data_IF_436673693566
#
_entry.id   IF_436673693566
#
_cell.length_a   1.000
_cell.length_b   1.000
_cell.length_c   1.000
_cell.angle_alpha   90.00
_cell.angle_beta   90.00
_cell.angle_gamma   90.00
#
_symmetry.space_group_name_H-M   'P 1'
#
loop_
_entity.id
_entity.type
_entity.pdbx_description
1 polymer ?
#
# COMPACT_ATOMS: atom_id res chain seq x y z
N UNK A 1 13.19 -17.82 -24.89
CA UNK A 1 13.32 -16.85 -25.14
C UNK A 1 13.35 -16.06 -24.21
N UNK A 2 14.89 -15.84 -23.80
CA UNK A 2 15.61 -14.39 -24.07
C UNK A 2 15.31 -13.12 -23.49
N UNK A 3 15.94 -13.57 -22.00
CA UNK A 3 16.47 -12.07 -21.16
C UNK A 3 17.08 -11.14 -22.08
N UNK A 4 16.43 -9.93 -22.31
CA UNK A 4 17.27 -8.42 -22.34
C UNK A 4 17.56 -7.91 -21.33
N UNK A 5 19.13 -7.37 -21.33
CA UNK A 5 19.26 -6.89 -20.07
C UNK A 5 19.50 -5.37 -20.45
N UNK A 6 19.83 -4.52 -18.96
CA UNK A 6 20.03 -3.35 -19.00
C UNK A 6 21.50 -2.69 -19.43
N UNK A 7 21.56 -1.58 -20.26
CA UNK A 7 22.95 -1.27 -20.50
C UNK A 7 22.52 0.34 -20.40
N UNK A 8 23.31 0.76 -19.46
CA UNK A 8 23.54 1.89 -19.23
C UNK A 8 24.91 2.51 -20.19
N UNK A 9 24.71 3.44 -21.32
CA UNK A 9 25.79 4.24 -21.38
C UNK A 9 25.10 5.71 -21.67
N UNK A 10 26.50 6.35 -20.71
CA UNK A 10 26.60 7.89 -20.56
C UNK A 10 27.10 8.24 -21.96
N UNK A 11 26.87 9.44 -22.58
CA UNK A 11 27.29 9.99 -23.64
C UNK A 11 27.22 11.93 -23.59
N UNK A 12 28.48 11.98 -23.25
CA UNK A 12 28.30 13.56 -23.41
C UNK A 12 28.79 13.77 -24.46
N UNK A 13 27.82 14.46 -25.23
CA UNK A 13 28.21 15.59 -26.35
C UNK A 13 28.26 17.10 -26.33
N UNK A 14 29.25 17.42 -26.03
CA UNK A 14 29.08 19.42 -26.27
C UNK A 14 28.62 19.40 -27.33
N UNK A 15 27.69 20.41 -26.99
CA UNK A 15 27.12 21.43 -27.93
C UNK A 15 27.32 23.13 -27.68
N UNK A 16 28.49 23.15 -28.92
CA UNK A 16 28.57 24.55 -29.24
C UNK A 16 27.49 25.50 -29.09
N UNK A 17 27.59 26.47 -28.32
CA UNK A 17 26.28 27.85 -28.44
C UNK A 17 26.99 28.64 -29.08
N UNK A 18 26.80 28.89 -30.90
CA UNK A 18 26.49 30.24 -31.73
C UNK A 18 25.95 30.92 -31.33
N UNK A 19 26.06 32.19 -31.20
CA UNK A 19 25.22 33.44 -30.17
C UNK A 19 24.76 33.92 -31.72
N UNK A 20 23.08 33.93 -31.83
CA UNK A 20 22.55 34.84 -32.71
C UNK A 20 21.20 35.64 -31.39
N UNK A 21 21.85 36.89 -31.57
CA UNK A 21 20.83 37.83 -30.75
C UNK A 21 19.86 38.53 -32.04
N UNK A 22 19.03 38.14 -31.39
CA UNK A 22 17.65 38.55 -32.00
C UNK A 22 16.20 38.39 -31.27
N UNK A 23 15.30 38.59 -31.10
CA UNK A 23 14.09 38.60 -30.31
C UNK A 23 13.61 37.69 -29.27
N UNK A 24 14.56 38.34 -28.17
CA UNK A 24 14.37 38.21 -26.52
C UNK A 24 13.55 39.80 -26.19
N UNK A 25 12.19 39.77 -26.59
CA UNK A 25 11.86 41.20 -25.37
C UNK A 25 9.88 40.81 -25.57
N UNK A 26 9.88 39.59 -25.78
CA UNK A 26 8.33 39.21 -25.46
C UNK A 26 8.07 38.33 -24.19
N UNK A 27 9.30 37.92 -24.04
CA UNK A 27 9.09 36.26 -22.61
C UNK A 27 9.55 36.89 -21.86
N UNK A 28 9.69 37.78 -21.36
CA UNK A 28 10.68 38.68 -20.22
C UNK A 28 9.82 39.37 -19.15
N UNK A 29 8.21 39.32 -19.34
CA UNK A 29 7.27 39.73 -18.00
C UNK A 29 6.49 39.16 -17.40
N UNK A 30 6.85 37.95 -17.12
CA UNK A 30 5.75 36.55 -16.61
C UNK A 30 6.67 36.10 -15.13
N UNK A 31 7.82 36.79 -15.25
CA UNK A 31 8.92 36.35 -14.02
C UNK A 31 9.39 36.75 -12.88
N UNK A 32 8.62 38.40 -12.92
CA UNK A 32 8.85 38.97 -11.54
C UNK A 32 7.41 39.17 -11.00
N UNK A 33 6.59 38.21 -10.58
CA UNK A 33 6.12 38.36 -9.47
C UNK A 33 6.66 37.29 -8.61
N UNK A 34 7.45 37.08 -7.81
CA UNK A 34 8.17 35.61 -7.22
C UNK A 34 9.00 37.21 -6.02
N UNK A 35 8.86 37.26 -4.89
CA UNK A 35 8.77 37.87 -3.61
C UNK A 35 8.01 38.62 -2.85
N UNK A 36 6.58 38.41 -2.58
CA UNK A 36 5.37 38.70 -1.59
C UNK A 36 5.49 37.54 -0.83
N UNK A 37 5.95 36.11 -0.28
CA UNK A 37 5.31 35.00 0.56
C UNK A 37 4.16 35.84 1.23
N UNK A 38 3.04 36.01 1.39
CA UNK A 38 2.17 36.50 2.47
C UNK A 38 2.25 35.18 3.08
N UNK A 39 3.03 35.26 4.71
CA UNK A 39 3.28 34.06 5.06
C UNK A 39 1.34 33.79 5.15
N UNK A 40 1.19 32.98 4.93
CA UNK A 40 -0.46 32.40 5.00
C UNK A 40 -0.44 32.05 6.53
N UNK A 41 -1.92 32.96 7.26
CA UNK A 41 -2.02 32.10 8.55
C UNK A 41 -2.97 30.80 7.91
N UNK A 42 -1.74 29.70 8.26
CA UNK A 42 -2.98 28.34 8.63
C UNK A 42 -3.22 28.58 9.71
N UNK A 43 -4.53 28.14 9.77
CA UNK A 43 -5.68 27.76 10.69
C UNK A 43 -4.98 26.86 11.28
N UNK A 44 -4.65 26.43 12.23
CA UNK A 44 -3.89 25.49 12.81
C UNK A 44 -3.36 24.96 14.53
N UNK A 45 -3.91 24.33 15.45
CA UNK A 45 -3.08 23.52 16.55
C UNK A 45 -2.44 22.41 16.00
N UNK A 46 -0.91 22.59 16.05
CA UNK A 46 -0.15 21.43 15.76
C UNK A 46 -0.55 20.23 16.20
N UNK A 47 -0.43 19.44 15.16
CA UNK A 47 -0.59 17.40 15.87
C UNK A 47 0.74 17.41 17.10
N UNK A 48 0.04 16.85 18.03
CA UNK A 48 0.52 16.76 19.61
C UNK A 48 0.70 15.40 19.46
N UNK A 49 1.45 14.25 19.77
CA UNK A 49 1.85 13.13 19.64
C UNK A 49 1.31 12.75 20.86
N UNK A 50 0.63 11.44 21.46
CA UNK A 50 0.16 12.08 23.24
C UNK A 50 1.24 10.72 23.61
N UNK A 51 1.69 11.01 24.78
CA UNK A 51 2.61 10.15 25.25
C UNK A 51 1.81 8.85 26.15
N UNK A 52 2.47 7.47 25.49
CA UNK A 52 1.54 6.03 25.80
C UNK A 52 2.54 5.81 26.74
N UNK A 53 1.91 6.06 28.00
CA UNK A 53 2.80 4.97 29.36
C UNK A 53 3.35 4.07 29.06
N UNK A 54 4.07 3.67 29.22
CA UNK A 54 5.21 1.88 28.34
C UNK A 54 6.30 1.47 29.88
N UNK A 55 6.31 0.50 30.13
CA UNK A 55 6.96 -0.35 30.50
C UNK A 55 8.41 -0.03 30.37
N UNK A 56 9.51 0.52 31.23
CA UNK A 56 10.73 0.82 30.98
C UNK A 56 11.14 -0.60 31.16
N UNK A 57 10.94 -2.09 31.09
CA UNK A 57 11.90 -3.07 30.77
C UNK A 57 10.73 -3.97 30.45
N UNK A 58 11.10 -4.83 29.40
CA UNK A 58 10.46 -6.33 29.12
C UNK A 58 10.87 -7.31 30.64
N UNK A 59 9.67 -8.41 30.78
CA UNK A 59 10.01 -9.19 31.70
C UNK A 59 11.00 -10.33 31.57
N UNK A 60 11.32 -9.88 29.89
CA UNK A 60 12.38 -11.21 29.48
C UNK A 60 13.45 -10.34 28.34
N UNK A 61 14.49 -10.12 28.95
CA UNK A 61 15.46 -9.01 28.12
C UNK A 61 16.06 -9.98 27.44
N UNK A 62 16.56 -9.71 26.06
CA UNK A 62 17.22 -10.64 25.11
C UNK A 62 18.73 -10.17 24.93
N UNK A 63 19.69 -10.34 24.75
CA UNK A 63 21.06 -10.68 24.64
C UNK A 63 21.48 -10.48 23.35
N UNK A 64 20.78 -10.25 22.46
CA UNK A 64 21.40 -9.84 20.86
C UNK A 64 21.30 -8.65 20.32
N UNK A 65 21.96 -8.21 19.20
CA UNK A 65 21.36 -7.39 18.58
C UNK A 65 21.22 -7.72 17.14
N UNK A 66 20.04 -8.56 16.83
CA UNK A 66 19.79 -8.84 16.05
C UNK A 66 18.77 -8.03 14.92
N UNK A 67 18.79 -8.04 13.60
CA UNK A 67 18.11 -7.38 12.67
C UNK A 67 16.56 -7.91 12.49
N UNK A 68 15.81 -6.78 12.71
CA UNK A 68 14.44 -6.86 13.47
C UNK A 68 13.69 -7.42 11.74
N UNK A 69 14.79 -6.47 10.61
CA UNK A 69 13.73 -6.57 9.03
C UNK A 69 14.23 -8.39 8.61
N UNK A 70 15.17 -8.74 8.91
CA UNK A 70 15.79 -10.00 8.25
C UNK A 70 15.38 -11.53 9.60
N UNK A 71 14.72 -11.41 10.43
CA UNK A 71 15.02 -12.12 11.85
C UNK A 71 15.13 -13.38 11.68
N UNK A 72 14.25 -14.07 10.39
CA UNK A 72 13.97 -15.69 10.11
C UNK A 72 15.48 -16.10 9.78
N UNK A 73 16.51 -15.16 9.21
CA UNK A 73 18.07 -15.68 9.25
C UNK A 73 18.65 -16.08 10.40
N UNK A 74 18.18 -15.66 11.60
CA UNK A 74 19.10 -16.06 12.57
C UNK A 74 18.30 -18.02 12.99
N UNK A 75 17.23 -18.60 12.47
CA UNK A 75 17.57 -19.56 12.58
C UNK A 75 18.39 -20.56 11.89
N UNK A 76 19.57 -19.70 10.97
CA UNK A 76 20.63 -20.48 9.76
C UNK A 76 20.11 -22.08 9.08
N UNK A 77 18.99 -21.50 8.47
CA UNK A 77 18.32 -22.42 7.68
C UNK A 77 18.01 -22.20 6.83
N UNK A 78 19.41 -22.67 5.60
CA UNK A 78 18.94 -22.01 4.42
C UNK A 78 17.65 -22.50 2.98
N UNK A 79 17.01 -23.55 3.42
CA UNK A 79 15.87 -23.75 2.51
C UNK A 79 14.50 -22.68 3.22
N UNK A 80 14.76 -22.41 4.41
CA UNK A 80 13.70 -21.47 5.14
C UNK A 80 13.69 -19.97 4.63
N UNK A 81 15.17 -19.94 4.32
CA UNK A 81 15.87 -18.29 3.64
C UNK A 81 14.99 -18.72 2.14
N UNK A 82 15.73 -19.70 1.48
CA UNK A 82 14.60 -19.99 -0.22
C UNK A 82 13.35 -19.71 -0.28
N UNK A 83 13.01 -20.32 0.85
CA UNK A 83 11.05 -20.45 0.76
C UNK A 83 10.65 -18.73 0.57
N UNK A 84 11.42 -18.35 1.69
CA UNK A 84 10.83 -17.27 2.22
C UNK A 84 11.17 -16.21 0.40
N UNK A 85 12.20 -16.38 0.42
CA UNK A 85 12.73 -15.60 -0.96
C UNK A 85 11.70 -16.02 -2.33
N UNK A 86 11.19 -16.53 -2.13
CA UNK A 86 9.77 -17.32 -3.28
C UNK A 86 9.18 -17.03 -2.86
N UNK A 87 8.48 -16.59 -1.62
CA UNK A 87 7.12 -16.51 -1.53
C UNK A 87 7.13 -14.87 -1.77
N UNK A 88 7.81 -14.37 -1.10
CA UNK A 88 8.00 -12.73 -1.01
C UNK A 88 8.21 -12.40 -2.57
N UNK A 89 8.35 -12.79 -3.31
CA UNK A 89 8.76 -12.74 -4.90
C UNK A 89 7.40 -13.05 -5.82
N UNK A 90 6.55 -13.88 -5.56
CA UNK A 90 5.56 -14.03 -5.89
C UNK A 90 4.08 -14.28 -5.13
N UNK A 91 4.15 -13.26 -4.04
CA UNK A 91 2.93 -13.63 -3.18
C UNK A 91 1.90 -12.32 -3.56
N UNK A 92 0.64 -12.62 -3.70
CA UNK A 92 -0.80 -11.84 -4.31
C UNK A 92 -0.68 -10.39 -3.65
N UNK A 93 -0.78 -11.01 -2.42
CA UNK A 93 -1.15 -9.65 -0.86
C UNK A 93 0.08 -8.35 -1.41
N UNK A 94 1.28 -9.28 -0.91
CA UNK A 94 2.62 -8.26 -1.42
C UNK A 94 2.43 -6.68 -2.67
N UNK A 95 1.97 -8.24 -4.16
CA UNK A 95 1.87 -7.22 -5.24
C UNK A 95 0.67 -6.16 -4.62
N UNK A 96 -0.58 -6.40 -4.41
CA UNK A 96 -1.70 -6.08 -4.23
C UNK A 96 -1.52 -4.32 -3.00
N UNK A 97 -0.50 -5.06 -2.31
CA UNK A 97 0.14 -3.91 -1.19
C UNK A 97 0.91 -2.91 -1.93
N UNK A 98 1.48 -3.21 -3.12
CA UNK A 98 2.35 -2.01 -3.63
C UNK A 98 1.85 -1.69 -4.43
N UNK A 99 0.47 -2.07 -5.24
CA UNK A 99 -0.58 -1.39 -5.68
C UNK A 99 -1.19 -0.16 -5.35
N UNK A 100 -1.54 -0.79 -3.99
CA UNK A 100 -2.08 0.65 -3.11
C UNK A 100 -1.29 1.56 -2.77
N UNK A 101 0.09 1.35 -2.99
CA UNK A 101 1.40 2.27 -2.61
C UNK A 101 1.06 3.37 -4.10
N UNK A 102 1.12 2.80 -4.86
CA UNK A 102 1.57 3.12 -6.18
C UNK A 102 0.26 4.14 -6.54
N UNK A 103 -1.12 3.49 -5.49
CA UNK A 103 -2.16 4.83 -6.09
C UNK A 103 -2.10 5.76 -5.40
N UNK A 104 -1.54 5.25 -3.99
CA UNK A 104 -1.93 7.24 -3.29
C UNK A 104 -0.26 8.06 -3.89
N UNK A 105 0.29 6.94 -4.37
CA UNK A 105 1.48 8.05 -4.88
C UNK A 105 0.64 8.71 -6.14
N UNK A 106 -0.07 8.31 -6.94
CA UNK A 106 -0.88 8.81 -7.73
C UNK A 106 -1.86 10.10 -6.76
N UNK A 107 -2.42 9.68 -5.94
CA UNK A 107 -3.22 10.86 -5.96
C UNK A 107 -2.71 11.91 -4.70
N UNK A 108 -1.27 11.79 -3.89
CA UNK A 108 -0.40 12.48 -3.88
C UNK A 108 -0.02 13.80 -5.01
N UNK A 109 0.18 12.92 -6.58
CA UNK A 109 0.80 13.84 -7.24
C UNK A 109 -0.63 14.67 -7.80
N UNK A 110 -1.71 14.24 -7.81
CA UNK A 110 -3.44 14.81 -8.17
C UNK A 110 -3.24 15.94 -7.18
N UNK A 111 -3.35 16.12 -5.98
CA UNK A 111 -3.43 16.47 -5.11
C UNK A 111 -2.44 18.03 -5.08
N UNK A 112 -0.93 17.51 -5.48
CA UNK A 112 -0.07 18.87 -5.74
C UNK A 112 -0.49 19.00 -7.17
N UNK A 113 -0.99 18.82 -7.80
CA UNK A 113 -1.10 19.68 -9.25
C UNK A 113 -2.43 20.15 -8.95
N UNK A 114 -3.20 20.24 -8.08
CA UNK A 114 -4.50 20.99 -7.70
C UNK A 114 -3.61 22.12 -7.17
N UNK A 115 -2.64 22.42 -6.85
CA UNK A 115 -2.17 23.73 -6.20
C UNK A 115 -1.54 24.27 -7.39
N UNK A 116 -1.14 23.64 -8.75
CA UNK A 116 -0.84 24.77 -9.93
C UNK A 116 -2.02 24.99 -10.87
N UNK A 117 -1.64 26.09 -11.73
CA UNK A 117 -2.73 26.91 -12.67
C UNK A 117 -2.86 25.44 -13.78
N UNK A 118 -3.90 25.15 -13.81
CA UNK A 118 -5.14 24.22 -14.59
C UNK A 118 -5.20 24.88 -16.26
N UNK A 119 -4.75 24.43 -17.40
CA UNK A 119 -4.59 24.74 -19.18
C UNK A 119 -5.39 23.85 -19.28
N UNK A 120 -6.86 23.89 -19.93
CA UNK A 120 -7.67 23.32 -21.17
C UNK A 120 -7.58 23.98 -22.13
N UNK A 121 -8.54 23.46 -23.03
CA UNK A 121 -8.86 24.02 -24.59
C UNK A 121 -9.89 23.61 -24.79
N UNK A 122 -10.71 24.33 -25.49
CA UNK A 122 -12.15 24.16 -25.78
C UNK A 122 -12.46 24.56 -27.38
N UNK A 123 -12.53 23.39 -28.05
CA UNK A 123 -13.10 24.18 -29.46
C UNK A 123 -14.59 23.68 -29.34
N UNK A 124 -15.45 24.40 -29.86
CA UNK A 124 -17.14 24.35 -29.85
C UNK A 124 -17.97 25.25 -31.37
N UNK A 125 -18.76 24.76 -31.23
CA UNK A 125 -19.73 25.55 -32.29
C UNK A 125 -21.12 25.60 -31.22
N UNK A 126 -21.24 27.21 -31.14
CA UNK A 126 -22.23 27.53 -30.51
C UNK A 126 -23.43 28.02 -31.55
N UNK A 127 -24.99 27.65 -31.80
CA UNK A 127 -25.63 28.08 -32.19
C UNK A 127 -26.88 28.52 -31.31
N UNK A 128 -27.12 29.94 -31.55
CA UNK A 128 -28.74 30.25 -30.72
C UNK A 128 -29.67 31.19 -31.75
N UNK A 129 -30.68 30.69 -31.88
CA UNK A 129 -31.82 30.84 -32.79
C UNK A 129 -32.90 31.65 -31.95
N UNK A 130 -33.31 33.15 -31.94
CA UNK A 130 -34.38 33.90 -31.21
C UNK A 130 -33.70 33.68 -29.56
N UNK A 131 -32.47 34.10 -28.71
CA UNK A 131 -32.37 34.19 -27.59
C UNK A 131 -32.54 35.34 -27.26
N UNK A 132 -33.45 35.72 -26.71
CA UNK A 132 -34.10 37.48 -26.02
C UNK A 132 -33.06 37.55 -24.39
N UNK A 133 -32.02 37.42 -24.32
CA UNK A 133 -31.38 37.88 -23.62
C UNK A 133 -30.83 39.64 -23.10
N UNK A 134 -31.17 39.98 -21.93
CA UNK A 134 -30.84 41.47 -21.87
C UNK A 134 -29.06 42.18 -22.82
N UNK A 135 -28.85 42.94 -22.99
CA UNK A 135 -28.14 43.06 -24.12
C UNK A 135 -27.68 42.64 -25.38
N UNK A 136 -28.02 41.70 -25.83
CA UNK A 136 -27.91 40.32 -26.91
C UNK A 136 -29.28 40.40 -27.49
N UNK A 137 -29.10 41.24 -29.07
CA UNK A 137 -30.37 41.38 -30.02
C UNK A 137 -31.07 40.23 -29.87
N UNK A 138 -32.18 40.63 -30.54
CA UNK A 138 -33.25 39.11 -30.89
C UNK A 138 -32.86 38.04 -32.06
N UNK A 139 -31.72 38.46 -32.81
CA UNK A 139 -31.62 38.40 -33.73
C UNK A 139 -30.45 37.17 -33.59
N UNK A 140 -30.52 35.74 -34.00
CA UNK A 140 -29.93 34.38 -34.08
C UNK A 140 -28.43 34.87 -34.72
N UNK A 141 -27.77 34.11 -33.59
CA UNK A 141 -26.11 34.34 -34.05
C UNK A 141 -25.18 32.49 -34.55
N UNK A 142 -24.62 32.30 -34.92
CA UNK A 142 -23.54 31.07 -34.86
C UNK A 142 -22.10 31.21 -34.65
N UNK A 143 -21.80 31.02 -33.72
CA UNK A 143 -20.17 31.30 -33.33
C UNK A 143 -19.34 30.14 -33.18
N UNK A 144 -18.74 29.77 -33.81
CA UNK A 144 -17.45 29.02 -33.85
C UNK A 144 -15.90 29.49 -32.82
N UNK A 145 -15.67 28.29 -32.19
CA UNK A 145 -14.43 29.19 -31.71
C UNK A 145 -13.58 28.33 -31.24
N UNK A 146 -12.18 28.48 -31.02
CA UNK A 146 -11.20 27.56 -30.13
C UNK A 146 -10.56 28.25 -28.88
N UNK A 147 -11.04 28.19 -27.76
CA UNK A 147 -10.74 28.63 -26.21
C UNK A 147 -9.73 28.02 -25.39
N UNK A 148 -8.22 28.39 -25.19
CA UNK A 148 -7.59 28.17 -24.46
C UNK A 148 -7.85 28.88 -22.76
N UNK A 149 -8.18 27.86 -21.97
CA UNK A 149 -8.66 28.73 -20.60
C UNK A 149 -7.78 27.94 -19.46
N UNK A 150 -7.49 29.33 -18.90
CA UNK A 150 -6.39 28.91 -17.79
C UNK A 150 -7.24 29.17 -16.33
N UNK A 151 -6.97 27.86 -15.59
CA UNK A 151 -7.87 28.37 -14.14
C UNK A 151 -6.66 27.92 -13.24
N UNK A 152 -6.92 29.11 -11.75
CA UNK A 152 -6.30 28.63 -11.00
C UNK A 152 -6.88 29.28 -9.55
N UNK A 153 -6.65 28.11 -8.17
CA UNK A 153 -7.01 28.50 -7.27
C UNK A 153 -6.11 29.05 -6.22
N UNK A 154 -5.84 30.62 -5.72
CA UNK A 154 -4.70 31.00 -4.45
C UNK A 154 -5.42 30.77 -3.22
N UNK A 155 -4.42 29.95 -2.79
CA UNK A 155 -4.55 29.20 -1.29
C UNK A 155 -4.81 30.19 -0.46
N UNK A 156 -4.76 30.96 0.10
CA UNK A 156 -5.16 31.44 1.06
C UNK A 156 -4.71 31.78 1.92
N UNK A 157 -5.27 30.44 2.35
CA UNK A 157 -5.95 29.56 3.54
C UNK A 157 -5.06 28.79 4.11
N UNK A 158 -4.31 27.96 2.99
CA UNK A 158 -3.93 26.72 3.19
C UNK A 158 -4.72 25.38 3.12
N UNK A 159 -5.50 25.35 2.34
CA UNK A 159 -6.71 24.47 2.04
C UNK A 159 -6.05 23.22 1.19
N UNK A 160 -5.52 24.01 0.44
CA UNK A 160 -4.58 23.01 -0.82
C UNK A 160 -3.20 22.45 -0.23
N UNK A 161 -2.80 23.15 0.35
CA UNK A 161 -1.44 22.96 1.28
C UNK A 161 -2.22 21.73 1.93
N UNK A 162 -3.23 22.13 2.74
CA UNK A 162 -3.33 20.85 3.73
C UNK A 162 -4.06 19.66 3.26
N UNK A 163 -5.11 19.63 2.02
CA UNK A 163 -5.33 18.81 1.05
C UNK A 163 -4.13 17.88 0.49
N UNK A 164 -3.06 18.52 0.88
CA UNK A 164 -1.43 17.69 -0.38
C UNK A 164 -0.55 17.01 0.91
N UNK A 165 -0.88 17.95 2.36
CA UNK A 165 -0.55 17.31 3.27
C UNK A 165 -0.99 16.03 3.90
N UNK A 166 -2.26 16.17 4.09
CA UNK A 166 -3.73 14.76 4.30
C UNK A 166 -2.85 13.76 3.12
N UNK A 167 -2.84 13.87 1.64
CA UNK A 167 -2.66 13.00 0.92
C UNK A 167 -0.86 12.41 1.07
N UNK A 168 0.05 13.33 1.40
CA UNK A 168 1.40 13.00 1.78
C UNK A 168 1.04 11.64 3.15
N UNK A 169 0.77 12.41 3.71
CA UNK A 169 0.32 11.30 5.20
C UNK A 169 -0.52 9.80 5.23
N UNK A 170 -1.30 9.90 3.86
CA UNK A 170 -1.91 8.75 3.56
C UNK A 170 -0.51 7.85 2.63
N UNK A 171 -0.02 8.57 1.88
CA UNK A 171 1.25 7.82 1.27
C UNK A 171 1.79 7.15 2.27
N UNK A 172 2.68 7.48 3.08
CA UNK A 172 3.29 7.53 4.52
C UNK A 172 2.92 6.02 5.15
N UNK A 173 1.97 6.19 5.28
CA UNK A 173 0.78 5.45 6.12
C UNK A 173 0.63 3.93 5.19
N UNK A 174 0.43 4.03 3.64
CA UNK A 174 0.23 3.01 2.88
C UNK A 174 1.89 2.38 2.81
N UNK A 175 2.75 2.86 3.07
CA UNK A 175 4.32 2.84 3.08
C UNK A 175 4.71 1.92 4.43
N UNK A 176 3.86 2.11 5.15
CA UNK A 176 4.04 1.27 6.39
C UNK A 176 3.34 -0.22 6.64
N UNK A 177 2.16 0.38 6.09
CA UNK A 177 1.42 -1.10 5.87
C UNK A 177 1.80 -2.34 4.83
N UNK A 178 2.25 -1.75 3.75
CA UNK A 178 2.94 -2.66 3.57
C UNK A 178 4.13 -3.76 4.07
N UNK A 179 4.79 -2.94 4.69
CA UNK A 179 5.91 -3.63 5.89
C UNK A 179 5.60 -4.41 6.99
N UNK A 180 4.21 -4.14 6.73
CA UNK A 180 3.27 -4.93 8.56
C UNK A 180 2.79 -6.43 7.55
N UNK A 181 2.31 -6.32 5.62
CA UNK A 181 2.17 -7.41 5.25
C UNK A 181 3.17 -7.98 4.79
N UNK A 182 4.23 -7.51 4.93
CA UNK A 182 5.78 -8.11 4.57
C UNK A 182 5.96 -9.24 5.72
N UNK A 183 5.74 -8.25 7.08
CA UNK A 183 6.06 -9.54 7.92
C UNK A 183 5.23 -10.42 8.56
N UNK A 184 4.17 -9.95 8.13
CA UNK A 184 2.76 -11.39 8.18
C UNK A 184 3.19 -11.97 7.46
N UNK A 185 3.59 -11.80 6.01
CA UNK A 185 3.64 -13.00 4.88
C UNK A 185 4.68 -13.72 5.46
N UNK A 186 5.90 -13.21 6.19
CA UNK A 186 7.07 -13.96 6.64
C UNK A 186 6.85 -14.88 7.53
N UNK A 187 6.13 -14.47 8.71
CA UNK A 187 5.79 -14.96 9.77
C UNK A 187 4.95 -16.13 9.46
N UNK A 188 4.22 -16.08 8.84
CA UNK A 188 3.00 -17.41 8.25
C UNK A 188 3.83 -18.56 7.38
N UNK A 189 4.75 -18.19 6.61
CA UNK A 189 5.56 -18.83 6.05
C UNK A 189 6.59 -19.75 6.98
N UNK A 190 6.95 -18.76 8.10
CA UNK A 190 8.22 -19.32 9.15
C UNK A 190 7.05 -20.18 9.86
N UNK A 191 5.82 -19.98 9.95
CA UNK A 191 5.30 -20.72 10.94
C UNK A 191 5.03 -22.30 10.11
N UNK A 192 4.38 -22.10 9.16
CA UNK A 192 3.83 -23.34 8.07
C UNK A 192 5.25 -24.32 7.67
N UNK A 193 6.39 -23.47 7.30
CA UNK A 193 7.47 -24.62 7.52
C UNK A 193 7.83 -25.29 8.50
N UNK A 194 7.60 -24.41 10.05
CA UNK A 194 7.93 -25.70 11.26
C UNK A 194 7.03 -26.42 11.54
N UNK A 195 6.07 -26.36 11.06
CA UNK A 195 4.73 -26.89 11.20
C UNK A 195 5.08 -28.07 10.29
N UNK A 196 5.00 -28.19 9.11
CA UNK A 196 5.19 -29.06 8.06
C UNK A 196 6.51 -30.03 8.58
N UNK A 197 7.83 -29.63 9.59
CA UNK A 197 8.93 -30.17 9.89
C UNK A 197 8.31 -31.00 11.54
N UNK A 198 7.65 -30.22 12.38
CA UNK A 198 7.02 -30.78 12.86
C UNK A 198 6.56 -32.42 12.79
N UNK A 199 4.94 -32.09 11.87
CA UNK A 199 4.82 -33.25 11.54
C UNK A 199 5.21 -34.28 10.78
N UNK A 200 6.04 -33.92 9.89
CA UNK A 200 7.21 -34.88 9.09
C UNK A 200 7.92 -35.93 10.28
N UNK A 201 8.50 -35.10 11.66
CA UNK A 201 9.05 -36.03 12.89
C UNK A 201 7.80 -36.61 13.40
N UNK A 202 7.09 -36.09 13.67
CA UNK A 202 5.66 -37.09 14.07
C UNK A 202 5.39 -38.04 13.10
N UNK A 203 5.29 -38.15 12.06
CA UNK A 203 5.04 -39.23 11.24
C UNK A 203 5.90 -40.03 11.26
N UNK A 204 6.71 -39.69 10.71
CA UNK A 204 8.23 -40.47 11.28
C UNK A 204 8.12 -41.35 12.59
N UNK A 205 8.13 -40.71 13.82
CA UNK A 205 8.09 -41.43 15.00
C UNK A 205 6.77 -42.59 14.95
N UNK A 206 5.31 -42.35 14.37
CA UNK A 206 4.07 -42.72 14.79
C UNK A 206 4.69 -44.17 13.29
N UNK A 207 5.26 -43.98 12.63
CA UNK A 207 5.83 -44.94 11.38
C UNK A 207 6.24 -45.91 11.92
N UNK A 208 7.68 -45.34 13.11
CA UNK A 208 8.19 -46.27 14.32
C UNK A 208 7.43 -47.35 15.04
N UNK A 209 6.58 -46.52 15.70
CA UNK A 209 5.51 -46.80 16.91
C UNK A 209 4.17 -48.46 15.91
N UNK A 210 4.21 -47.99 14.98
CA UNK A 210 3.27 -48.67 14.05
C UNK A 210 4.18 -50.15 13.80
N UNK A 211 5.35 -50.20 13.48
CA UNK A 211 6.36 -51.24 13.38
C UNK A 211 6.09 -52.09 14.26
N UNK A 212 6.81 -51.17 15.27
CA UNK A 212 6.77 -51.77 16.32
C UNK A 212 5.84 -52.79 17.25
N UNK A 213 4.66 -52.09 17.12
CA UNK A 213 3.11 -53.56 17.23
C UNK A 213 2.91 -53.97 16.36
N UNK A 214 3.68 -53.87 15.09
CA UNK A 214 3.20 -55.04 14.17
C UNK A 214 4.10 -56.31 14.18
N UNK A 215 5.42 -55.77 14.71
CA UNK A 215 6.22 -56.62 14.98
C UNK A 215 6.24 -57.75 16.67
N UNK A 216 5.25 -56.62 17.53
CA UNK A 216 4.56 -57.37 18.94
C UNK A 216 3.53 -58.40 17.98
N UNK A 217 2.43 -57.90 17.39
CA UNK A 217 1.34 -58.64 16.84
C UNK A 217 1.70 -60.06 16.25
N UNK A 218 2.98 -59.94 15.28
CA UNK A 218 3.13 -60.89 14.28
C UNK A 218 3.95 -61.71 15.99
N UNK A 219 4.96 -61.72 16.61
CA UNK A 219 5.31 -62.60 17.38
C UNK A 219 4.20 -62.99 18.36
N UNK A 220 3.01 -62.50 19.30
CA UNK A 220 1.73 -62.99 19.54
C UNK A 220 0.86 -63.91 18.81
N UNK A 221 0.87 -63.58 17.70
CA UNK A 221 0.56 -64.35 16.41
C UNK A 221 0.87 -65.99 16.72
N UNK A 222 2.61 -65.99 16.71
CA UNK A 222 3.04 -67.18 16.19
C UNK A 222 2.91 -67.97 17.75
N UNK A 223 2.82 -66.98 19.44
CA UNK A 223 3.23 -67.96 20.07
C UNK A 223 1.37 -68.62 20.57
N UNK A 224 0.82 -67.58 19.84
CA UNK A 224 -0.83 -68.33 19.97
C UNK A 224 -0.70 -69.77 19.37
N UNK A 225 -0.22 -69.41 17.92
CA UNK A 225 -0.06 -70.65 17.02
C UNK A 225 0.78 -72.44 17.83
N UNK A 226 1.15 -71.94 18.72
CA UNK A 226 2.13 -73.00 19.31
C UNK A 226 1.30 -73.17 21.24
N UNK A 227 0.19 -72.40 21.13
CA UNK A 227 -0.60 -72.80 22.50
C UNK A 227 0.09 -72.10 23.90
N UNK A 228 1.09 -71.37 23.73
CA UNK A 228 1.86 -70.33 24.62
C UNK A 228 0.87 -69.19 25.20
N UNK A 229 -0.09 -68.45 24.40
CA UNK A 229 -0.77 -67.53 25.36
C UNK A 229 -2.19 -67.58 24.54
N UNK A 230 -3.09 -66.94 25.24
CA UNK A 230 -4.34 -66.81 25.05
C UNK A 230 -5.06 -65.48 24.00
N UNK A 231 -6.14 -66.24 23.34
CA UNK A 231 -6.84 -65.47 22.40
C UNK A 231 -6.90 -63.84 22.76
N UNK A 232 -7.60 -63.69 23.78
CA UNK A 232 -7.27 -62.05 24.51
C UNK A 232 -6.10 -61.88 23.77
N UNK A 233 -5.22 -62.24 24.69
CA UNK A 233 -3.96 -61.23 24.18
C UNK A 233 -3.27 -60.79 22.90
N UNK A 234 -4.09 -61.95 21.74
CA UNK A 234 -3.56 -62.03 20.97
C UNK A 234 -4.67 -60.74 20.28
N UNK A 235 -5.57 -60.88 20.72
CA UNK A 235 -7.17 -59.83 19.77
C UNK A 235 -6.22 -58.18 20.70
N UNK A 236 -6.02 -58.30 21.34
CA UNK A 236 -5.55 -57.06 22.53
C UNK A 236 -4.36 -56.40 21.81
N UNK A 237 -3.28 -57.10 21.34
CA UNK A 237 -2.05 -56.64 20.45
C UNK A 237 -2.73 -56.51 19.11
N UNK A 238 -3.35 -57.12 18.38
CA UNK A 238 -4.07 -57.17 17.00
C UNK A 238 -4.93 -55.66 17.30
N UNK A 239 -5.52 -54.95 18.14
CA UNK A 239 -6.23 -53.92 18.16
C UNK A 239 -5.36 -52.35 18.42
N UNK A 240 -4.31 -52.97 19.32
CA UNK A 240 -2.71 -52.14 19.49
C UNK A 240 -2.32 -51.58 18.59
N UNK A 241 -2.30 -52.45 17.43
CA UNK A 241 -1.39 -52.08 15.63
C UNK A 241 -2.44 -51.76 14.80
N UNK A 242 -3.80 -52.07 15.27
CA UNK A 242 -5.13 -51.06 14.23
C UNK A 242 -4.98 -49.96 14.69
N UNK A 243 -4.86 -49.52 16.02
CA UNK A 243 -5.51 -48.27 16.93
C UNK A 243 -3.92 -47.26 16.04
N UNK A 244 -2.78 -47.88 16.66
CA UNK A 244 -1.52 -47.08 16.28
C UNK A 244 -1.50 -47.22 14.46
N UNK A 245 -1.83 -47.64 13.42
CA UNK A 245 -2.42 -47.88 12.32
C UNK A 245 -3.31 -46.24 12.16
N UNK A 246 -4.08 -46.30 12.59
CA UNK A 246 -5.28 -45.35 12.45
C UNK A 246 -4.67 -43.53 12.71
N UNK A 247 -3.37 -43.61 13.37
CA UNK A 247 -2.93 -42.35 14.01
C UNK A 247 -2.30 -41.84 12.68
N UNK A 248 -1.88 -42.21 11.35
CA UNK A 248 -0.62 -42.28 10.77
C UNK A 248 -1.75 -41.01 9.55
N UNK A 249 -2.51 -41.36 8.87
CA UNK A 249 -3.18 -40.48 8.09
C UNK A 249 -4.07 -39.22 8.64
N UNK A 250 -4.01 -39.26 9.76
CA UNK A 250 -5.19 -37.41 10.37
C UNK A 250 -3.22 -36.60 10.73
N UNK A 251 -1.96 -37.16 10.28
CA UNK A 251 -0.62 -36.40 10.74
C UNK A 251 -0.91 -35.70 9.10
N UNK A 252 -0.70 -36.54 8.11
CA UNK A 252 -0.42 -36.72 7.20
C UNK A 252 -1.60 -35.68 6.79
N UNK A 253 -2.86 -35.67 6.78
CA UNK A 253 -4.27 -34.44 6.13
C UNK A 253 -3.23 -33.13 6.85
N UNK A 254 -3.33 -33.50 8.13
CA UNK A 254 -2.70 -31.86 8.52
C UNK A 254 -1.24 -31.65 8.07
N UNK A 255 -0.75 -32.01 8.09
CA UNK A 255 0.67 -31.97 7.12
C UNK A 255 0.10 -31.11 5.41
N UNK A 256 -0.83 -31.55 4.76
CA UNK A 256 -1.25 -31.43 3.69
C UNK A 256 -2.10 -30.17 3.70
N UNK A 257 -2.32 -29.72 4.67
CA UNK A 257 -3.22 -28.72 4.86
C UNK A 257 -1.92 -27.53 5.27
N UNK A 258 -0.94 -27.14 6.25
CA UNK A 258 -0.11 -26.96 5.59
C UNK A 258 1.04 -26.19 4.47
N UNK A 259 0.87 -27.80 3.67
CA UNK A 259 2.02 -27.36 2.54
C UNK A 259 0.80 -26.84 1.43
N UNK A 260 -0.61 -26.92 1.43
CA UNK A 260 -1.36 -26.20 0.76
C UNK A 260 -1.32 -24.70 1.40
N UNK A 261 -1.49 -23.96 2.41
CA UNK A 261 -1.13 -22.60 3.00
C UNK A 261 0.03 -22.16 2.13
N UNK A 262 0.87 -22.95 2.30
CA UNK A 262 2.16 -22.04 1.84
C UNK A 262 2.39 -22.31 0.11
N UNK A 263 1.47 -23.16 -0.60
CA UNK A 263 1.53 -23.42 -2.02
C UNK A 263 0.51 -21.71 -1.91
N UNK A 264 -0.56 -21.33 -1.50
CA UNK A 264 -1.46 -20.29 -1.82
C UNK A 264 -0.65 -19.00 -1.26
N UNK A 265 0.54 -18.63 -0.30
CA UNK A 265 0.91 -17.93 0.24
C UNK A 265 2.26 -17.62 -1.12
N UNK A 266 2.80 -18.48 -1.68
CA UNK A 266 4.04 -18.54 -2.71
C UNK A 266 3.37 -18.03 -4.14
N UNK A 267 1.82 -17.94 -4.07
CA UNK A 267 1.32 -17.37 -5.55
C UNK A 267 1.56 -18.52 -6.58
N UNK A 268 1.63 -20.01 -6.42
CA UNK A 268 2.04 -20.77 -6.96
C UNK A 268 0.75 -21.60 -7.75
N UNK A 269 0.83 -21.81 -9.29
CA UNK A 269 -0.09 -22.01 -9.60
C UNK A 269 -0.41 -23.33 -9.25
N UNK A 270 -1.48 -24.05 -8.95
CA UNK A 270 -2.55 -25.54 -8.75
C UNK A 270 -1.04 -26.57 -9.96
N UNK A 271 -0.34 -26.05 -10.73
CA UNK A 271 0.41 -27.04 -11.64
C UNK A 271 1.51 -26.93 -11.39
N UNK A 272 2.32 -26.04 -10.07
CA UNK A 272 3.63 -25.33 -9.91
C UNK A 272 3.42 -26.41 -8.42
N UNK A 273 2.46 -26.93 -8.08
CA UNK A 273 2.41 -27.82 -6.86
C UNK A 273 3.63 -28.52 -6.61
N UNK A 274 4.63 -28.95 -7.12
CA UNK A 274 5.29 -30.25 -7.48
C UNK A 274 6.36 -30.37 -6.99
N UNK A 275 7.17 -29.37 -6.74
CA UNK A 275 8.58 -29.38 -6.15
C UNK A 275 8.42 -29.45 -4.64
N UNK A 276 8.32 -30.49 -4.45
CA UNK A 276 8.97 -30.62 -2.93
C UNK A 276 9.66 -30.66 -2.07
N UNK A 277 10.74 -30.62 -2.96
CA UNK A 277 12.09 -30.43 -2.78
C UNK A 277 12.39 -29.26 -1.49
N UNK A 278 11.58 -27.81 -1.99
CA UNK A 278 11.41 -26.70 -0.98
C UNK A 278 11.09 -27.40 0.54
N UNK A 279 9.95 -28.16 0.95
CA UNK A 279 9.73 -28.17 1.87
C UNK A 279 9.88 -29.78 2.70
N UNK A 280 10.58 -30.38 1.79
CA UNK A 280 10.84 -31.79 2.14
C UNK A 280 12.68 -32.15 3.07
N UNK A 281 12.26 -32.25 4.26
CA UNK A 281 13.33 -31.97 5.02
C UNK A 281 13.37 -33.60 5.66
N UNK A 282 14.62 -34.82 4.96
CA UNK A 282 14.96 -35.89 5.64
C UNK A 282 15.58 -36.12 7.07
N UNK A 283 15.77 -34.97 7.39
CA UNK A 283 16.35 -35.23 8.77
C UNK A 283 15.30 -35.24 10.46
N UNK A 284 15.93 -35.05 11.39
CA UNK A 284 15.09 -34.78 12.72
C UNK A 284 15.90 -33.82 13.34
N UNK A 285 16.28 -33.15 13.01
CA UNK A 285 16.87 -31.75 13.27
C UNK A 285 16.23 -30.41 13.46
N UNK A 286 15.71 -30.31 14.70
CA UNK A 286 14.79 -28.77 14.58
C UNK A 286 16.08 -27.75 14.37
N UNK A 287 15.67 -26.69 13.78
CA UNK A 287 16.90 -25.83 14.40
C UNK A 287 16.63 -24.75 15.35
N UNK A 288 18.11 -24.19 16.14
CA UNK A 288 18.19 -23.78 17.34
C UNK A 288 17.17 -22.63 17.22
N UNK A 289 16.96 -22.11 18.06
CA UNK A 289 16.03 -20.72 18.53
C UNK A 289 16.86 -20.37 18.60
N UNK A 290 16.49 -18.55 18.22
CA UNK A 290 17.18 -17.51 17.87
C UNK A 290 17.27 -17.37 19.16
N UNK A 291 18.17 -16.32 19.63
CA UNK A 291 17.91 -15.57 21.39
C UNK A 291 17.28 -14.32 20.86
N UNK A 292 16.42 -13.82 21.53
CA UNK A 292 15.94 -12.95 21.59
C UNK A 292 16.68 -11.16 21.40
N UNK A 293 16.21 -10.10 21.18
CA UNK A 293 17.01 -9.29 20.70
C UNK A 293 17.17 -7.97 22.17
N UNK A 294 17.69 -7.63 21.93
CA UNK A 294 17.83 -6.57 23.25
C UNK A 294 17.21 -5.04 22.77
N UNK A 295 16.00 -4.77 22.71
CA UNK A 295 15.53 -3.87 22.66
C UNK A 295 14.14 -3.34 23.81
N UNK A 296 14.17 -1.89 23.92
CA UNK A 296 13.34 -1.89 25.16
C UNK A 296 11.68 -1.84 24.61
N UNK A 297 10.97 -1.65 25.53
CA UNK A 297 9.66 -1.77 24.98
C UNK A 297 9.17 -0.46 24.21
N UNK A 298 9.42 0.88 24.38
CA UNK A 298 9.77 1.72 23.80
C UNK A 298 9.41 1.59 22.22
N UNK A 299 11.32 1.07 21.86
CA UNK A 299 11.77 0.81 20.58
C UNK A 299 11.12 0.06 19.66
N UNK A 300 10.20 -1.19 20.51
CA UNK A 300 9.50 -2.03 19.91
C UNK A 300 8.43 -1.28 19.28
N UNK A 301 7.78 -0.84 20.31
CA UNK A 301 6.10 -0.23 20.28
C UNK A 301 6.09 1.01 19.02
N UNK A 302 7.24 1.82 19.35
CA UNK A 302 7.60 2.94 18.08
C UNK A 302 8.39 2.23 17.02
N UNK A 303 8.96 1.28 17.02
CA UNK A 303 9.10 0.50 15.66
C UNK A 303 8.49 0.05 14.47
N UNK A 304 7.14 -0.70 15.69
CA UNK A 304 5.86 -1.38 15.04
C UNK A 304 5.30 -0.63 13.63
N UNK A 305 5.61 -1.11 12.60
CA UNK A 305 4.95 -0.74 11.30
C UNK A 305 3.46 -0.29 11.01
N UNK A 306 2.79 -1.38 12.15
CA UNK A 306 1.38 -0.70 12.19
C UNK A 306 0.49 -0.10 12.64
N UNK A 307 1.84 0.07 13.61
CA UNK A 307 1.24 1.58 14.62
C UNK A 307 2.14 2.90 13.56
N UNK A 308 3.10 2.85 13.29
CA UNK A 308 3.07 3.94 12.28
C UNK A 308 2.10 3.94 10.89
N UNK A 309 1.85 3.42 10.68
CA UNK A 309 1.02 2.96 9.64
C UNK A 309 -0.65 3.94 10.43
N UNK A 310 -1.18 3.83 11.63
CA UNK A 310 -1.92 4.37 12.23
C UNK A 310 -1.55 5.29 12.61
N UNK A 311 -0.46 6.27 13.10
CA UNK A 311 0.27 7.63 13.00
C UNK A 311 0.22 8.52 12.43
N UNK A 312 0.30 7.75 10.71
CA UNK A 312 0.01 8.29 9.62
C UNK A 312 -1.56 8.63 9.05
N UNK A 313 -2.42 7.67 9.42
CA UNK A 313 -3.51 7.36 9.12
C UNK A 313 -4.20 8.83 10.32
N UNK A 314 -3.56 8.80 11.42
CA UNK A 314 -4.09 9.84 12.68
C UNK A 314 -3.91 10.83 12.02
N UNK A 315 -2.51 11.38 10.87
CA UNK A 315 -1.97 12.97 11.01
C UNK A 315 -2.86 12.97 9.45
N UNK A 316 -3.04 12.55 8.64
CA UNK A 316 -3.70 12.17 7.60
C UNK A 316 -5.46 12.91 7.82
N UNK A 317 -5.77 12.36 8.47
CA UNK A 317 -7.42 12.63 8.94
C UNK A 317 -7.45 14.04 9.68
N UNK A 318 -6.38 14.40 10.51
CA UNK A 318 -5.93 16.03 10.81
C UNK A 318 -6.14 16.78 9.98
N UNK A 319 -5.16 16.73 9.04
CA UNK A 319 -5.25 17.76 8.11
C UNK A 319 -6.44 17.58 7.41
N UNK A 320 -6.90 16.42 6.88
CA UNK A 320 -8.32 16.48 6.41
C UNK A 320 -9.67 17.52 7.38
N UNK A 321 -9.75 17.45 8.26
CA UNK A 321 -10.03 18.68 9.53
C UNK A 321 -10.05 19.70 8.90
N UNK A 322 -8.43 19.95 8.70
CA UNK A 322 -8.43 21.32 8.12
C UNK A 322 -8.42 21.70 7.25
N UNK A 323 -8.65 21.02 5.96
CA UNK A 323 -9.35 20.82 4.57
C UNK A 323 -11.06 21.44 4.84
N UNK A 324 -11.74 20.37 6.30
CA UNK A 324 -13.28 21.03 5.86
C UNK A 324 -13.32 22.69 6.82
N UNK A 325 -12.18 22.32 7.78
CA UNK A 325 -12.73 23.51 8.10
C UNK A 325 -12.55 25.23 6.92
N UNK A 326 -11.50 25.08 6.33
CA UNK A 326 -11.03 26.21 5.67
C UNK A 326 -12.53 26.27 4.31
N UNK A 327 -13.18 25.35 4.37
CA UNK A 327 -14.96 25.38 3.92
C UNK A 327 -15.75 26.15 4.05
N UNK A 328 -15.23 26.98 5.81
CA UNK A 328 -16.08 28.13 5.97
C UNK A 328 -15.39 29.19 4.88
N UNK A 329 -14.61 29.39 4.78
CA UNK A 329 -13.46 30.77 4.05
C UNK A 329 -13.75 30.66 2.66
N UNK A 330 -13.83 32.09 2.15
CA UNK A 330 -14.06 32.41 0.70
C UNK A 330 -13.11 31.97 0.14
N UNK A 331 -12.81 31.20 -1.20
CA UNK A 331 -12.15 30.85 -2.24
C UNK A 331 -11.88 32.17 -3.30
N UNK A 332 -10.48 32.63 -3.46
CA UNK A 332 -9.92 33.02 -4.44
C UNK A 332 -9.81 32.19 -5.85
N UNK A 333 -10.37 32.14 -6.37
CA UNK A 333 -10.34 31.44 -7.91
C UNK A 333 -9.65 33.09 -8.89
N UNK A 334 -8.79 32.58 -9.90
CA UNK A 334 -8.27 33.28 -11.32
C UNK A 334 -8.95 32.60 -12.47
N UNK A 335 -9.13 33.13 -13.39
CA UNK A 335 -9.80 32.45 -14.76
C UNK A 335 -9.14 33.38 -15.75
N UNK A 336 -8.22 32.91 -16.92
CA UNK A 336 -7.95 33.62 -18.11
C UNK A 336 -8.07 32.97 -19.35
N UNK A 337 -8.93 33.59 -20.15
CA UNK A 337 -9.17 33.02 -21.31
C UNK A 337 -8.68 33.43 -22.55
N UNK A 338 -7.77 32.88 -23.34
CA UNK A 338 -7.52 33.66 -24.68
C UNK A 338 -7.55 32.65 -25.91
N UNK A 339 -9.11 32.92 -26.81
CA UNK A 339 -9.28 32.57 -27.69
C UNK A 339 -10.03 33.16 -29.35
N UNK A 340 -9.79 32.82 -30.11
CA UNK A 340 -10.21 32.96 -31.25
C UNK A 340 -11.92 32.89 -31.76
N UNK A 341 -12.60 33.65 -32.39
CA UNK A 341 -13.67 33.29 -32.30
C UNK A 341 -14.19 34.08 -33.32
N UNK A 342 -15.14 33.37 -34.45
CA UNK A 342 -16.01 33.52 -35.81
C UNK A 342 -17.29 33.29 -35.94
N UNK A 343 -17.92 34.06 -36.80
CA UNK A 343 -19.46 33.20 -37.34
C UNK A 343 -18.69 32.83 -38.75
N UNK A 344 -18.34 32.11 -39.30
CA UNK A 344 -17.62 31.60 -39.93
C UNK A 344 -16.96 30.65 -39.48
N UNK A 345 -16.90 28.95 -40.05
CA UNK A 345 -16.41 28.43 -39.43
C UNK A 345 -14.87 28.74 -39.90
N UNK A 346 -14.44 28.31 -41.52
CA UNK A 346 -13.81 28.83 -42.03
C UNK A 346 -12.49 29.83 -41.77
N UNK A 347 -12.99 30.87 -40.84
CA UNK A 347 -12.19 32.26 -40.28
C UNK A 347 -12.11 32.71 -39.22
N UNK A 348 -12.02 31.02 -38.28
CA UNK A 348 -11.86 31.01 -36.96
C UNK A 348 -10.99 31.94 -36.24
N UNK A 349 -9.46 31.46 -36.81
CA UNK A 349 -7.92 31.97 -36.67
C UNK A 349 -7.80 33.17 -37.81
N UNK A 350 -8.72 33.96 -38.69
CA UNK A 350 -8.32 35.20 -39.37
C UNK A 350 -8.40 36.07 -38.59
N UNK A 351 -9.15 35.97 -37.45
CA UNK A 351 -9.24 37.31 -36.56
C UNK A 351 -8.29 37.30 -35.45
N UNK A 352 -7.77 37.92 -35.13
CA UNK A 352 -6.95 38.74 -33.89
C UNK A 352 -7.41 37.76 -32.73
N UNK A 353 -6.35 37.24 -31.83
CA UNK A 353 -6.96 36.32 -30.66
C UNK A 353 -7.56 37.41 -30.02
N UNK A 354 -9.20 36.84 -29.18
CA UNK A 354 -9.61 37.70 -27.98
C UNK A 354 -8.97 37.43 -26.67
N UNK A 355 -8.52 38.06 -25.61
CA UNK A 355 -8.55 37.83 -24.07
C UNK A 355 -8.92 38.06 -23.22
N UNK A 356 -9.32 37.83 -22.51
CA UNK A 356 -10.08 38.20 -21.23
C UNK A 356 -9.28 37.64 -19.92
N UNK A 357 -9.04 38.12 -18.37
CA UNK A 357 -8.65 37.70 -17.08
C UNK A 357 -9.91 38.22 -16.07
N UNK A 358 -10.05 37.85 -14.96
CA UNK A 358 -10.56 38.21 -13.79
C UNK A 358 -10.35 37.06 -13.09
N UNK A 359 -10.81 37.56 -11.46
CA UNK A 359 -10.37 36.83 -10.72
C UNK A 359 -12.37 36.99 -9.47
N UNK A 360 -12.16 35.93 -8.86
CA UNK A 360 -13.40 35.53 -8.34
C UNK A 360 -13.06 35.32 -6.67
N UNK A 361 -13.36 36.07 -5.81
CA UNK A 361 -13.63 35.95 -4.46
C UNK A 361 -15.08 35.40 -3.86
N UNK A 362 -15.29 34.50 -3.16
CA UNK A 362 -16.43 33.46 -3.05
C UNK A 362 -16.56 32.61 -2.48
N UNK A 363 -17.50 33.01 -1.27
CA UNK A 363 -17.87 31.66 -0.06
C UNK A 363 -19.15 31.70 0.01
N UNK A 364 -19.24 30.33 0.66
CA UNK A 364 -20.98 30.34 1.58
C UNK A 364 -21.32 31.46 2.73
N UNK A 365 -22.44 31.78 2.73
CA UNK A 365 -22.78 33.18 3.85
C UNK A 365 -23.50 32.46 4.67
N UNK A 366 -25.02 31.56 3.54
CA UNK A 366 -25.99 30.22 4.43
C UNK A 366 -25.91 29.26 3.66
N UNK A 367 -25.39 28.12 4.32
CA UNK A 367 -25.27 26.41 3.80
C UNK A 367 -25.89 25.92 4.43
N UNK A 368 -26.85 26.21 5.30
CA UNK A 368 -27.82 25.59 6.11
C UNK A 368 -27.01 24.31 6.92
N UNK A 369 -25.87 24.51 7.41
CA UNK A 369 -24.93 23.46 8.43
C UNK A 369 -24.16 22.28 7.39
N UNK A 370 -24.36 22.59 6.23
CA UNK A 370 -23.63 21.69 5.33
C UNK A 370 -22.25 21.69 5.49
N UNK A 371 -21.44 22.42 5.61
CA UNK A 371 -20.17 22.82 6.04
C UNK A 371 -19.68 22.43 7.29
N UNK A 372 -20.15 22.54 8.14
CA UNK A 372 -20.93 21.99 9.30
C UNK A 372 -20.74 20.86 9.96
N UNK A 373 -21.45 20.00 9.30
CA UNK A 373 -21.61 18.48 9.02
C UNK A 373 -20.15 17.90 8.33
N UNK A 374 -19.56 18.53 7.15
CA UNK A 374 -18.39 17.91 7.03
C UNK A 374 -17.09 18.22 7.84
N UNK A 375 -17.44 18.99 8.23
CA UNK A 375 -16.15 19.58 9.87
C UNK A 375 -16.82 18.22 10.87
N UNK A 376 -17.76 17.77 11.30
CA UNK A 376 -18.19 17.46 11.99
C UNK A 376 -17.87 15.90 11.81
N UNK A 377 -18.60 15.15 10.21
CA UNK A 377 -17.56 14.02 9.56
C UNK A 377 -16.03 14.00 9.81
N UNK A 378 -15.70 14.43 9.31
CA UNK A 378 -14.05 15.12 9.60
C UNK A 378 -13.64 14.81 10.90
N UNK A 379 -14.25 15.05 12.12
CA UNK A 379 -13.65 15.18 13.02
C UNK A 379 -13.76 14.05 13.80
N UNK A 380 -15.22 13.35 13.33
CA UNK A 380 -15.64 12.13 13.69
C UNK A 380 -14.33 10.91 12.95
N UNK A 381 -14.03 10.73 11.87
CA UNK A 381 -12.96 10.05 11.40
C UNK A 381 -11.54 10.22 11.69
N UNK A 382 -11.35 11.55 12.27
CA UNK A 382 -10.33 11.83 13.32
C UNK A 382 -10.14 10.91 14.43
N UNK A 383 -11.44 11.16 15.07
CA UNK A 383 -11.69 10.25 16.52
C UNK A 383 -11.47 9.19 15.89
N UNK A 384 -11.86 8.24 15.16
CA UNK A 384 -12.15 6.92 14.46
C UNK A 384 -10.67 6.71 14.48
N UNK A 385 -9.83 7.49 13.94
CA UNK A 385 -8.19 7.10 13.64
C UNK A 385 -7.38 7.13 14.90
N UNK A 386 -8.17 7.84 16.05
CA UNK A 386 -7.13 7.68 17.12
C UNK A 386 -7.53 6.47 17.93
N UNK A 387 -8.96 6.04 17.73
CA UNK A 387 -9.45 4.53 18.56
C UNK A 387 -8.95 3.46 17.79
#
# INVERSE_FOLDING_TARGET
>A
MSRRPMKTVIKQDEISFKNDKAKSKFFAFFVMFSCVLPTACSIESGFVKEKIDLPEHWALTGQTKSSLVNWWKDYNDPKLNKLIDHVLLKNADLELAIARVDESRALLGQSNAEQYPALSANIGALKANKLSLPFIGNDGFTQYGFSPFLSYEIDLWGRLAKATEAARFQLLSEKENIRTIRLNIIAETVRCYFSILALNAQISETQRIILNRENAYVLHKKLFSKGSINEVVLRQSQVSYENARLQKPALEERKQIYINVLHILSGASPSDMFDKSMYEYEGLVLPKLPSLPNLSPEQVVCGRPDILHAEHLLSSSHAYVSVARAAYLPKLSLWGLLGFHSDIFGNVFEKGPASAMAGSLGGPIFDFGRTRSIVEASEARQRQAYI
#
